data_IF_290126801229
#
_entry.id   IF_290126801229
#
_cell.length_a   1.000
_cell.length_b   1.000
_cell.length_c   1.000
_cell.angle_alpha   90.00
_cell.angle_beta   90.00
_cell.angle_gamma   90.00
#
_symmetry.space_group_name_H-M   'P 1'
#
loop_
_entity.id
_entity.type
_entity.pdbx_description
1 polymer ?
#
# COMPACT_ATOMS: atom_id res chain seq x y z
N UNK A 1 -15.81 -59.58 -20.07
CA UNK A 1 -15.21 -58.63 -20.54
C UNK A 1 -13.94 -58.04 -19.56
N UNK A 2 -12.86 -57.96 -20.23
CA UNK A 2 -11.42 -57.71 -19.09
C UNK A 2 -11.44 -56.24 -19.54
N UNK A 3 -11.49 -55.96 -18.09
CA UNK A 3 -10.99 -54.50 -17.62
C UNK A 3 -10.36 -54.29 -16.26
N UNK A 4 -9.69 -54.96 -16.12
CA UNK A 4 -8.48 -54.67 -15.40
C UNK A 4 -7.72 -53.88 -15.82
N UNK A 5 -7.93 -52.55 -15.31
CA UNK A 5 -7.18 -51.21 -15.55
C UNK A 5 -5.81 -51.62 -14.38
N UNK A 6 -4.62 -51.98 -15.23
CA UNK A 6 -4.02 -52.62 -14.99
C UNK A 6 -3.21 -51.24 -13.37
N UNK A 7 -3.11 -52.40 -12.19
CA UNK A 7 -2.53 -51.54 -10.67
C UNK A 7 -1.51 -50.84 -10.94
N UNK A 8 -0.39 -51.19 -12.10
CA UNK A 8 0.23 -50.13 -12.28
C UNK A 8 0.39 -49.03 -13.12
N UNK A 9 -0.98 -48.27 -13.40
CA UNK A 9 -1.07 -47.44 -14.02
C UNK A 9 -2.13 -46.30 -12.71
N UNK A 10 -2.72 -47.04 -12.08
CA UNK A 10 -3.29 -46.44 -11.04
C UNK A 10 -2.03 -46.11 -9.73
N UNK A 11 -1.57 -46.92 -9.62
CA UNK A 11 -0.61 -46.85 -8.52
C UNK A 11 0.58 -45.31 -9.17
N UNK A 12 0.70 -45.54 -9.83
CA UNK A 12 2.01 -44.57 -11.14
C UNK A 12 0.56 -42.56 -10.87
N UNK A 13 -0.43 -43.01 -11.07
CA UNK A 13 -1.34 -42.25 -11.04
C UNK A 13 -1.45 -41.38 -9.66
N UNK A 14 -1.65 -42.19 -8.39
CA UNK A 14 -1.48 -41.67 -6.89
C UNK A 14 -0.21 -41.06 -7.02
N UNK A 15 1.01 -41.77 -7.23
CA UNK A 15 2.48 -40.86 -6.95
C UNK A 15 2.25 -39.24 -7.86
N UNK A 16 2.09 -39.48 -8.53
CA UNK A 16 1.76 -37.85 -9.49
C UNK A 16 0.62 -37.29 -8.94
N UNK A 17 -0.37 -38.10 -8.35
CA UNK A 17 -1.34 -36.70 -7.61
C UNK A 17 -0.86 -36.35 -6.42
N UNK A 18 0.14 -36.89 -5.79
CA UNK A 18 0.44 -36.65 -4.46
C UNK A 18 1.46 -35.80 -4.35
N UNK A 19 2.78 -35.71 -5.44
CA UNK A 19 3.64 -34.32 -5.45
C UNK A 19 2.78 -33.26 -6.24
N UNK A 20 1.60 -33.22 -7.29
CA UNK A 20 0.85 -32.17 -7.70
C UNK A 20 0.13 -31.55 -6.06
N UNK A 21 -0.30 -32.29 -5.04
CA UNK A 21 -1.06 -32.16 -3.70
C UNK A 21 0.26 -31.36 -3.12
N UNK A 22 1.06 -31.49 -2.80
CA UNK A 22 2.36 -31.66 -1.63
C UNK A 22 2.76 -29.74 -2.95
N UNK A 23 2.88 -29.17 -3.79
CA UNK A 23 2.77 -27.96 -4.76
C UNK A 23 1.81 -27.47 -4.42
N UNK A 24 0.94 -27.58 -4.71
CA UNK A 24 -0.75 -27.08 -4.73
C UNK A 24 -0.57 -26.06 -2.81
N UNK A 25 -0.61 -27.17 -1.97
CA UNK A 25 -0.35 -26.69 -0.84
C UNK A 25 0.84 -25.70 -0.51
N UNK A 26 2.33 -25.92 -1.26
CA UNK A 26 3.45 -25.02 -1.17
C UNK A 26 2.53 -23.70 -1.63
N UNK A 27 2.52 -23.64 -2.83
CA UNK A 27 1.72 -22.55 -3.82
C UNK A 27 0.66 -21.58 -2.86
N UNK A 28 -0.61 -22.29 -1.97
CA UNK A 28 -1.16 -22.08 -1.00
C UNK A 28 -0.90 -21.23 0.14
N UNK A 29 0.34 -21.82 0.46
CA UNK A 29 1.22 -21.12 2.01
C UNK A 29 1.71 -20.28 1.20
N UNK A 30 2.54 -20.12 -0.24
CA UNK A 30 3.39 -18.93 -0.90
C UNK A 30 2.16 -17.69 -1.09
N UNK A 31 0.85 -17.92 -1.50
CA UNK A 31 -0.03 -17.40 -1.87
C UNK A 31 -0.63 -16.71 -0.74
N UNK A 32 -0.53 -17.21 0.79
CA UNK A 32 -1.13 -16.29 1.70
C UNK A 32 0.20 -15.83 2.78
N UNK A 33 1.09 -15.94 2.42
CA UNK A 33 2.26 -15.49 2.68
C UNK A 33 2.71 -14.13 1.79
N UNK A 34 2.36 -13.96 0.61
CA UNK A 34 2.73 -13.18 -0.31
C UNK A 34 1.34 -11.75 0.40
N UNK A 35 -0.27 -12.24 0.66
CA UNK A 35 -1.01 -11.22 1.21
C UNK A 35 -0.89 -10.78 2.60
N UNK A 36 -0.13 -11.82 3.26
CA UNK A 36 0.62 -10.87 4.70
C UNK A 36 1.45 -10.53 4.34
N UNK A 37 2.33 -10.17 3.82
CA UNK A 37 2.96 -9.00 3.33
C UNK A 37 2.45 -7.66 2.97
N UNK A 38 1.64 -7.44 1.96
CA UNK A 38 0.63 -7.02 1.03
C UNK A 38 -0.07 -5.84 1.86
N UNK A 39 -0.55 -6.84 3.10
CA UNK A 39 -1.67 -6.03 4.21
C UNK A 39 -0.37 -5.68 5.13
N UNK A 40 0.48 -6.36 5.58
CA UNK A 40 1.52 -5.01 6.43
C UNK A 40 1.91 -4.19 6.10
N UNK A 41 1.99 -3.90 4.04
CA UNK A 41 2.60 -3.17 3.73
C UNK A 41 1.50 -1.79 3.52
N UNK A 42 0.30 -2.28 3.45
CA UNK A 42 -1.06 -1.66 2.97
C UNK A 42 -1.26 -0.68 4.69
N UNK A 43 -0.80 -1.62 5.54
CA UNK A 43 -0.80 -0.89 6.75
C UNK A 43 0.20 -0.10 7.59
N UNK A 44 1.20 -0.06 7.09
CA UNK A 44 1.94 0.75 7.26
C UNK A 44 2.25 2.31 6.28
N UNK A 45 1.91 2.15 4.97
CA UNK A 45 1.08 3.05 4.17
C UNK A 45 0.05 4.02 4.83
N UNK A 46 -0.86 2.86 5.63
CA UNK A 46 -2.06 3.81 6.04
C UNK A 46 -1.66 5.11 7.20
N UNK A 47 -0.67 3.81 8.10
CA UNK A 47 0.32 5.21 9.35
C UNK A 47 0.40 6.04 9.25
N UNK A 48 1.60 5.85 7.92
CA UNK A 48 2.36 7.02 6.97
C UNK A 48 1.32 8.00 6.43
N UNK A 49 0.56 7.86 5.63
CA UNK A 49 -0.68 8.52 5.03
C UNK A 49 -1.32 9.38 6.47
N UNK A 50 -1.77 8.78 7.49
CA UNK A 50 -2.25 9.30 8.75
C UNK A 50 -1.15 9.96 9.51
N UNK A 51 -0.15 10.42 9.66
CA UNK A 51 1.10 11.04 9.80
C UNK A 51 1.20 12.37 8.88
N UNK A 52 1.47 12.17 7.81
CA UNK A 52 1.91 13.11 6.96
C UNK A 52 0.30 14.23 6.54
N UNK A 53 -1.39 13.62 6.84
CA UNK A 53 -2.41 14.11 6.96
C UNK A 53 -2.19 15.21 8.16
N UNK A 54 -1.45 14.58 9.53
CA UNK A 54 -1.38 15.47 10.61
C UNK A 54 -0.73 16.63 10.16
N UNK A 55 0.42 16.05 10.00
CA UNK A 55 1.57 17.28 9.41
C UNK A 55 1.28 18.16 8.30
N UNK A 56 0.14 17.77 7.51
CA UNK A 56 -0.32 19.03 6.68
C UNK A 56 -1.81 19.74 7.31
N UNK A 57 -2.66 19.29 8.37
CA UNK A 57 -3.49 19.67 8.97
C UNK A 57 -2.66 21.10 10.13
N UNK A 58 -1.28 20.75 10.74
CA UNK A 58 -0.09 21.78 11.19
C UNK A 58 -0.02 22.92 10.29
N UNK A 59 0.61 22.39 8.87
CA UNK A 59 0.81 23.23 7.92
C UNK A 59 -0.31 24.37 7.37
N UNK A 60 -1.86 23.86 7.42
CA UNK A 60 -2.78 24.32 7.01
C UNK A 60 -3.04 25.70 8.45
N UNK A 61 -3.27 24.94 9.49
CA UNK A 61 -3.25 25.76 10.71
C UNK A 61 -2.67 27.11 10.46
N UNK A 62 -1.42 26.98 10.44
CA UNK A 62 -0.25 27.94 10.43
C UNK A 62 -0.82 29.10 9.59
N UNK A 63 -1.04 28.59 7.82
CA UNK A 63 -1.35 29.52 6.71
C UNK A 63 -3.09 30.01 7.29
N UNK A 64 -4.34 29.22 7.70
CA UNK A 64 -5.01 29.93 8.26
C UNK A 64 -5.21 30.91 9.40
N UNK A 65 -3.81 30.80 10.20
CA UNK A 65 -4.04 31.46 11.25
C UNK A 65 -2.78 32.95 10.83
N UNK A 66 -2.39 33.12 9.98
CA UNK A 66 -1.88 34.08 9.14
C UNK A 66 -2.99 34.94 8.76
N UNK A 67 -3.88 34.17 7.97
CA UNK A 67 -5.12 34.74 7.04
C UNK A 67 -5.81 35.74 7.96
N UNK A 68 -6.36 34.88 8.75
CA UNK A 68 -7.01 35.58 10.53
C UNK A 68 -6.39 36.82 10.76
N UNK A 69 -5.13 36.42 11.24
CA UNK A 69 -4.34 37.82 11.82
C UNK A 69 -4.78 38.88 10.34
N UNK A 70 -4.05 38.45 9.03
CA UNK A 70 -4.65 39.25 8.12
C UNK A 70 -6.20 40.42 8.13
N UNK A 71 -6.80 39.18 8.36
CA UNK A 71 -8.38 39.92 8.51
C UNK A 71 -8.23 41.11 9.08
N UNK A 72 -8.15 40.30 10.45
CA UNK A 72 -8.02 41.56 11.78
C UNK A 72 -7.07 42.51 11.50
N UNK A 73 -6.04 42.72 10.61
CA UNK A 73 -5.46 43.82 10.18
C UNK A 73 -5.75 44.53 9.24
N UNK A 74 -6.95 44.24 8.24
CA UNK A 74 -7.09 44.68 7.28
C UNK A 74 -8.30 45.33 8.02
N UNK A 75 -8.97 44.85 8.57
CA UNK A 75 -10.44 45.49 9.44
C UNK A 75 -10.02 46.78 10.07
N UNK A 76 -8.45 46.43 10.64
CA UNK A 76 -8.28 47.70 11.67
C UNK A 76 -7.94 48.98 10.84
N UNK A 77 -7.19 48.30 9.53
CA UNK A 77 -6.61 49.56 8.61
C UNK A 77 -8.07 50.27 7.83
N UNK A 78 -8.58 49.65 7.25
CA UNK A 78 -10.01 49.87 6.34
C UNK A 78 -10.82 51.02 7.53
N UNK A 79 -10.86 50.41 8.72
CA UNK A 79 -11.44 52.08 9.62
C UNK A 79 -11.01 53.00 10.23
N UNK A 80 -9.15 52.76 10.48
CA UNK A 80 -8.61 53.87 11.05
C UNK A 80 -7.87 54.78 9.40
N UNK A 81 -7.87 53.93 8.42
CA UNK A 81 -8.10 54.78 6.87
C UNK A 81 -8.86 55.84 6.71
N UNK A 82 -9.99 55.25 7.12
CA UNK A 82 -11.70 56.07 6.98
C UNK A 82 -11.86 56.85 7.41
N UNK A 83 -11.26 57.08 8.77
CA UNK A 83 -11.44 58.41 9.71
C UNK A 83 -10.69 59.48 9.20
N UNK A 84 -11.57 60.47 8.51
CA UNK A 84 -11.45 61.99 8.33
C UNK A 84 -10.69 62.28 9.73
N UNK A 85 -11.33 62.23 11.02
CA UNK A 85 -10.98 62.57 12.39
C UNK A 85 -10.68 61.51 12.84
N UNK A 86 -9.28 61.15 12.77
CA UNK A 86 -8.32 60.05 13.47
C UNK A 86 -9.00 59.24 14.95
N UNK A 87 -9.37 58.62 15.37
CA UNK A 87 -10.26 58.33 16.67
C UNK A 87 -9.19 58.95 17.50
N UNK A 88 -9.23 60.24 18.24
CA UNK A 88 -8.30 60.61 19.50
C UNK A 88 -7.77 59.76 20.44
N UNK A 89 -7.11 59.29 20.09
CA UNK A 89 -6.15 59.19 21.22
C UNK A 89 -6.88 59.41 22.32
N UNK A 90 -6.98 58.49 23.49
CA UNK A 90 -7.29 58.19 25.16
C UNK A 90 -6.34 59.19 25.68
N UNK A 91 -5.97 60.16 25.94
CA UNK A 91 -5.00 61.38 26.49
C UNK A 91 -3.91 60.06 27.42
N UNK A 92 -2.81 60.91 26.96
CA UNK A 92 -1.47 61.37 27.77
C UNK A 92 -0.37 60.03 27.86
N UNK A 93 0.55 60.75 26.97
CA UNK A 93 1.89 60.86 27.22
C UNK A 93 2.55 60.87 26.41
N UNK A 94 3.58 61.74 26.47
CA UNK A 94 4.71 62.06 25.22
C UNK A 94 5.63 60.83 24.73
N UNK A 95 5.33 60.01 24.23
CA UNK A 95 6.11 59.51 23.19
C UNK A 95 5.35 59.78 21.92
N UNK A 96 6.35 60.19 21.04
CA UNK A 96 6.17 60.68 19.58
C UNK A 96 6.62 59.33 19.24
N UNK A 97 5.30 59.18 18.61
CA UNK A 97 5.26 57.59 17.97
C UNK A 97 6.14 57.27 16.29
N UNK A 98 7.31 57.33 15.91
CA UNK A 98 7.87 57.49 15.10
C UNK A 98 7.00 57.01 13.66
N UNK A 99 6.71 57.72 13.45
CA UNK A 99 5.53 57.64 12.22
C UNK A 99 6.55 56.95 11.11
N UNK A 100 5.70 55.53 10.40
CA UNK A 100 7.19 55.16 8.87
C UNK A 100 7.22 55.91 8.04
N UNK A 101 8.20 56.24 7.55
CA UNK A 101 8.68 56.99 6.52
C UNK A 101 8.34 56.13 5.40
N UNK A 102 7.77 56.68 4.22
CA UNK A 102 7.36 56.36 2.80
C UNK A 102 8.49 56.13 2.09
N UNK A 103 8.92 54.67 1.87
CA UNK A 103 10.06 54.64 0.89
C UNK A 103 9.42 54.60 -0.30
N UNK A 104 10.50 54.85 -1.11
CA UNK A 104 9.56 54.28 -2.55
C UNK A 104 9.98 53.07 -3.09
N UNK A 105 9.04 52.11 -3.72
CA UNK A 105 8.96 50.43 -4.41
C UNK A 105 9.96 51.09 -5.24
N UNK A 106 9.62 52.37 -6.41
CA UNK A 106 10.13 52.09 -7.90
C UNK A 106 10.97 53.42 -7.36
N UNK A 107 12.16 53.43 -8.14
CA UNK A 107 13.07 54.77 -8.31
C UNK A 107 12.55 55.86 -8.82
N UNK A 108 10.96 55.99 -9.51
CA UNK A 108 10.67 56.79 -10.27
C UNK A 108 9.01 57.21 -9.12
N UNK A 109 8.81 56.56 -8.00
CA UNK A 109 8.21 57.29 -6.92
C UNK A 109 8.55 58.24 -6.35
N UNK A 110 7.26 59.26 -6.30
CA UNK A 110 7.55 60.42 -5.32
C UNK A 110 6.05 60.05 -4.15
N UNK A 111 6.88 59.66 -2.99
CA UNK A 111 6.09 59.59 -1.65
C UNK A 111 6.24 60.63 -0.78
N UNK A 112 6.62 61.60 -1.09
CA UNK A 112 6.60 63.01 -0.44
C UNK A 112 5.06 63.31 -0.18
N UNK A 113 4.55 63.74 -1.45
CA UNK A 113 3.03 63.87 -1.68
C UNK A 113 2.62 62.85 -0.63
N UNK A 114 2.13 61.81 -0.79
CA UNK A 114 1.36 60.29 0.37
C UNK A 114 1.62 61.07 1.80
N UNK A 115 3.01 60.70 2.23
CA UNK A 115 3.50 61.19 3.79
C UNK A 115 2.55 62.50 4.50
N UNK A 116 2.27 63.32 3.46
CA UNK A 116 1.16 64.44 3.75
C UNK A 116 -0.23 64.12 4.22
N UNK A 117 -1.01 63.77 2.75
CA UNK A 117 -2.32 63.32 3.25
C UNK A 117 -2.50 62.22 3.92
N UNK A 118 -1.94 60.84 4.22
CA UNK A 118 -1.65 60.31 5.13
C UNK A 118 -1.52 59.95 6.46
N UNK A 119 -0.46 61.07 6.63
CA UNK A 119 0.17 61.22 8.19
C UNK A 119 -0.98 61.58 9.74
N UNK A 120 -1.70 61.62 9.54
CA UNK A 120 -2.87 61.36 10.60
C UNK A 120 -2.90 59.71 10.59
N UNK A 121 -3.65 59.54 9.67
CA UNK A 121 -3.76 58.00 9.66
C UNK A 121 -3.12 57.14 9.99
N UNK A 122 -1.86 57.42 9.60
CA UNK A 122 -0.75 56.49 9.75
C UNK A 122 0.38 56.62 11.05
N UNK A 123 -0.26 57.56 12.00
CA UNK A 123 0.05 57.82 13.24
C UNK A 123 -0.53 57.20 13.92
N UNK A 124 -2.67 57.10 13.43
CA UNK A 124 -2.88 56.03 14.85
C UNK A 124 -2.87 54.50 14.55
N UNK A 125 -2.33 54.09 12.99
CA UNK A 125 -2.30 53.48 12.49
C UNK A 125 -0.75 52.85 13.47
N UNK A 126 0.20 53.40 13.48
CA UNK A 126 1.66 53.07 13.53
C UNK A 126 1.30 53.18 15.39
N UNK A 127 0.95 53.67 15.91
CA UNK A 127 0.45 53.73 17.48
C UNK A 127 -0.19 52.08 17.54
N UNK A 128 -1.31 51.75 16.97
CA UNK A 128 -1.47 50.57 16.96
C UNK A 128 -1.07 49.32 16.51
N UNK A 129 0.35 49.73 15.58
CA UNK A 129 1.03 48.53 15.29
C UNK A 129 2.09 48.21 16.58
N UNK A 130 2.46 49.15 17.38
CA UNK A 130 3.36 48.73 18.19
C UNK A 130 2.98 48.34 19.62
N UNK A 131 1.57 48.79 20.09
CA UNK A 131 0.76 48.34 20.64
C UNK A 131 0.33 46.89 20.32
N UNK A 132 0.34 46.39 19.35
CA UNK A 132 -0.30 45.01 18.78
C UNK A 132 1.06 44.30 18.47
N UNK A 133 2.56 44.75 18.36
CA UNK A 133 3.81 44.42 18.65
C UNK A 133 3.68 43.86 19.84
N UNK A 134 3.74 44.42 21.03
CA UNK A 134 4.00 44.82 22.29
C UNK A 134 3.55 43.70 23.22
N UNK A 135 1.87 43.50 22.37
CA UNK A 135 1.01 42.70 23.32
C UNK A 135 0.85 41.28 22.13
N UNK A 136 0.74 41.33 21.04
CA UNK A 136 0.93 39.85 20.35
C UNK A 136 1.69 39.02 19.01
N UNK A 137 2.92 40.28 19.11
CA UNK A 137 3.98 40.00 18.08
C UNK A 137 4.13 38.96 18.06
N UNK A 138 4.74 38.51 19.72
CA UNK A 138 5.37 37.21 19.78
C UNK A 138 4.84 35.77 19.39
N UNK A 139 3.08 35.70 19.68
CA UNK A 139 2.92 34.71 19.27
C UNK A 139 2.39 34.76 17.98
N UNK A 140 2.71 35.25 17.52
CA UNK A 140 2.72 35.20 15.92
C UNK A 140 3.55 35.39 15.18
N UNK A 141 4.73 35.08 15.51
CA UNK A 141 6.41 35.59 14.98
C UNK A 141 6.35 36.28 13.75
N UNK A 142 5.81 37.38 13.64
CA UNK A 142 5.57 38.52 12.65
C UNK A 142 6.81 39.19 12.58
N UNK A 143 7.49 39.24 11.24
CA UNK A 143 8.71 40.16 11.72
C UNK A 143 8.52 41.80 10.83
N UNK A 144 7.64 41.28 10.17
CA UNK A 144 7.46 43.33 9.43
C UNK A 144 5.44 42.52 8.81
N UNK A 145 5.24 44.35 9.29
CA UNK A 145 4.15 44.75 8.10
C UNK A 145 4.82 45.87 7.74
N UNK A 146 3.70 45.98 6.74
CA UNK A 146 4.12 46.94 5.48
C UNK A 146 2.79 47.09 4.82
N UNK A 147 2.51 48.56 4.55
CA UNK A 147 1.71 49.13 3.55
C UNK A 147 1.76 49.50 2.42
N UNK A 148 1.20 49.58 1.58
CA UNK A 148 1.90 49.54 0.17
C UNK A 148 0.70 51.29 -0.44
N UNK A 149 0.33 52.14 -1.04
CA UNK A 149 -0.30 52.24 -1.28
C UNK A 149 -0.64 52.64 -3.14
N UNK A 150 -1.48 52.19 -3.18
CA UNK A 150 -2.24 51.75 -4.42
C UNK A 150 -1.80 52.40 -5.86
N UNK A 151 -1.85 54.05 -5.69
CA UNK A 151 -1.74 54.58 -6.67
C UNK A 151 -0.47 55.01 -6.94
N UNK A 152 0.93 55.17 -6.07
CA UNK A 152 1.81 55.57 -5.76
C UNK A 152 3.10 54.75 -5.44
N UNK A 153 2.78 53.34 -5.18
CA UNK A 153 3.94 52.25 -5.35
C UNK A 153 4.76 52.62 -3.73
N UNK A 154 4.17 53.68 -2.91
CA UNK A 154 4.83 54.10 -2.07
C UNK A 154 4.52 52.53 -0.16
N UNK A 155 5.82 52.39 -0.18
CA UNK A 155 5.76 51.65 1.13
C UNK A 155 5.96 52.35 2.57
N UNK A 156 5.14 52.11 3.18
CA UNK A 156 5.21 52.64 4.89
C UNK A 156 5.58 50.92 5.65
N UNK A 157 6.90 50.97 5.80
CA UNK A 157 7.11 50.19 7.13
C UNK A 157 6.93 50.39 8.32
N UNK A 158 6.36 49.33 9.38
CA UNK A 158 5.82 49.35 10.75
C UNK A 158 6.76 48.30 10.98
N UNK A 159 7.73 48.00 10.80
CA UNK A 159 8.61 47.22 11.24
C UNK A 159 8.66 46.89 12.75
N UNK A 160 8.40 45.56 12.72
CA UNK A 160 8.38 44.70 14.21
C UNK A 160 9.60 44.44 14.74
N UNK A 161 10.51 43.28 13.91
CA UNK A 161 11.91 43.08 14.66
C UNK A 161 12.54 44.00 13.24
N UNK A 162 13.91 44.09 13.83
CA UNK A 162 14.68 44.72 12.87
C UNK A 162 15.59 43.79 12.53
N UNK A 163 15.77 42.79 11.34
CA UNK A 163 15.77 41.88 10.46
C UNK A 163 16.43 42.69 9.76
N UNK A 164 17.86 42.47 9.03
CA UNK A 164 18.54 42.57 7.89
C UNK A 164 18.53 41.70 6.79
N UNK A 165 16.98 42.03 6.45
CA UNK A 165 16.70 41.29 5.27
C UNK A 165 17.62 41.90 3.83
N UNK A 166 18.20 40.85 3.37
CA UNK A 166 18.04 41.31 2.15
C UNK A 166 17.48 41.85 1.15
N UNK A 167 17.38 43.68 1.21
CA UNK A 167 16.51 44.17 1.42
C UNK A 167 15.46 44.23 -0.67
N UNK A 168 17.15 44.02 -1.39
CA UNK A 168 16.91 44.41 -2.90
C UNK A 168 16.24 43.05 -3.23
N UNK A 169 16.46 42.28 -2.81
CA UNK A 169 15.69 40.32 -3.86
C UNK A 169 14.97 40.27 -3.26
N UNK A 170 13.89 40.47 -1.75
CA UNK A 170 12.75 40.21 -1.24
C UNK A 170 11.80 41.88 -1.79
N UNK A 171 12.63 42.84 -2.17
CA UNK A 171 11.60 43.61 -2.41
C UNK A 171 11.59 43.57 -4.16
N UNK A 172 12.63 42.82 -4.82
CA UNK A 172 12.38 42.49 -6.69
C UNK A 172 11.32 41.70 -6.22
N UNK A 173 11.19 40.53 -5.87
CA UNK A 173 9.89 39.28 -5.64
C UNK A 173 8.93 40.09 -5.48
N UNK A 174 9.30 41.26 -4.39
CA UNK A 174 7.56 41.87 -4.48
C UNK A 174 7.03 42.65 -5.50
N UNK A 175 7.93 43.56 -5.94
CA UNK A 175 7.80 44.30 -7.39
C UNK A 175 6.85 43.24 -8.36
N UNK A 176 7.83 42.05 -8.64
CA UNK A 176 6.91 40.88 -9.75
C UNK A 176 6.04 40.86 -9.21
N UNK A 177 5.52 40.58 -7.83
CA UNK A 177 4.42 40.00 -7.00
C UNK A 177 3.22 40.82 -7.27
N UNK A 178 3.70 42.26 -6.78
CA UNK A 178 2.20 43.28 -7.19
C UNK A 178 2.20 43.70 -8.63
N UNK A 179 2.69 44.02 -9.53
CA UNK A 179 3.01 44.03 -10.76
C UNK A 179 2.25 42.97 -11.05
N UNK A 180 2.30 41.62 -11.12
CA UNK A 180 1.60 40.35 -11.65
C UNK A 180 -0.25 40.52 -10.74
N UNK A 181 -0.18 41.50 -9.82
CA UNK A 181 -1.33 41.29 -9.23
C UNK A 181 -2.42 42.58 -9.99
N UNK A 182 -1.92 43.64 -9.63
CA UNK A 182 -2.27 44.98 -10.93
C UNK A 182 -2.85 44.64 -12.25
N UNK A 183 -1.95 43.57 -12.90
CA UNK A 183 -2.32 43.72 -14.13
C UNK A 183 -3.56 42.17 -14.27
N UNK A 184 -3.86 41.59 -13.09
CA UNK A 184 -4.97 40.44 -13.29
C UNK A 184 -6.42 41.44 -13.37
N UNK A 185 -7.04 40.26 -14.02
CA UNK A 185 -8.55 40.41 -14.39
C UNK A 185 -9.22 40.80 -13.09
N UNK A 186 -10.62 41.88 -13.13
CA UNK A 186 -11.10 42.05 -11.95
C UNK A 186 -11.72 41.34 -10.75
N UNK A 187 -11.85 40.05 -11.13
CA UNK A 187 -12.50 39.34 -10.57
C UNK A 187 -11.25 38.44 -9.65
N UNK A 188 -9.85 38.28 -10.18
CA UNK A 188 -8.99 37.81 -9.40
C UNK A 188 -8.35 38.83 -8.07
N UNK A 189 -8.75 40.36 -8.66
CA UNK A 189 -8.27 41.28 -7.91
C UNK A 189 -8.89 41.29 -6.20
N UNK A 190 -9.86 40.69 -6.30
CA UNK A 190 -10.62 40.92 -4.37
C UNK A 190 -9.17 40.02 -3.77
N UNK A 191 -8.51 38.90 -4.18
CA UNK A 191 -8.45 37.84 -3.71
C UNK A 191 -6.97 38.16 -2.96
N UNK A 192 -6.19 37.61 -2.10
CA UNK A 192 -4.97 37.22 -0.46
C UNK A 192 -4.52 37.46 -1.71
N UNK A 193 -2.74 37.72 -1.78
CA UNK A 193 -1.91 36.95 -2.44
C UNK A 193 -0.86 36.20 -1.39
N UNK A 194 -0.39 34.93 -1.53
CA UNK A 194 0.39 34.68 -0.69
C UNK A 194 1.74 33.90 -1.65
N UNK A 195 2.67 34.09 -1.16
CA UNK A 195 4.19 33.31 -1.50
C UNK A 195 5.18 33.24 -0.66
N UNK A 196 6.06 32.53 -1.22
CA UNK A 196 7.32 32.12 -0.29
C UNK A 196 8.66 32.72 -0.87
N UNK A 197 9.64 33.45 -0.51
CA UNK A 197 10.64 33.15 -1.27
C UNK A 197 11.89 32.62 0.09
N UNK A 198 13.28 32.61 -0.85
CA UNK A 198 14.13 31.45 -0.16
C UNK A 198 15.21 32.02 1.01
N UNK A 199 15.15 31.80 2.04
CA UNK A 199 15.86 32.27 3.16
C UNK A 199 17.84 31.92 3.07
N UNK A 200 18.30 32.74 3.66
CA UNK A 200 19.66 32.82 3.29
C UNK A 200 19.98 31.09 3.44
N UNK A 201 19.15 30.22 4.18
CA UNK A 201 19.79 28.82 5.14
C UNK A 201 19.22 28.38 4.34
N UNK A 202 18.93 26.49 3.88
CA UNK A 202 18.35 25.37 3.72
C UNK A 202 17.09 25.36 4.71
N UNK A 203 15.92 25.26 4.66
CA UNK A 203 14.71 24.66 5.17
C UNK A 203 14.22 26.49 6.08
N UNK A 204 15.09 27.26 5.91
CA UNK A 204 14.06 28.84 6.61
C UNK A 204 13.42 29.87 5.08
N UNK A 205 12.73 29.97 5.26
CA UNK A 205 12.10 31.04 3.99
C UNK A 205 11.36 32.00 4.70
N UNK A 206 10.92 32.97 3.99
CA UNK A 206 9.97 34.21 4.24
C UNK A 206 8.41 34.02 4.05
N UNK A 207 7.54 34.09 4.37
CA UNK A 207 6.20 33.80 4.10
C UNK A 207 5.55 35.13 4.05
N UNK A 208 5.31 35.54 2.79
CA UNK A 208 4.35 36.82 2.19
C UNK A 208 3.21 36.71 2.24
N UNK A 209 2.16 37.54 3.04
CA UNK A 209 0.61 37.89 2.68
C UNK A 209 0.22 39.40 2.28
N UNK A 210 -0.34 38.99 1.11
CA UNK A 210 -1.11 40.50 1.17
C UNK A 210 -2.38 40.61 0.94
N UNK A 211 -3.07 41.75 1.33
CA UNK A 211 -4.77 41.56 1.56
C UNK A 211 -4.83 42.83 0.42
N UNK A 212 -5.63 43.65 -0.35
CA UNK A 212 -5.89 44.77 -0.35
C UNK A 212 -7.02 45.28 0.04
N UNK A 213 -6.87 46.45 0.59
CA UNK A 213 -7.92 47.39 1.70
C UNK A 213 -8.09 48.66 0.66
N UNK A 214 -9.78 48.51 0.73
CA UNK A 214 -10.71 49.57 0.36
C UNK A 214 -11.10 50.29 1.16
N UNK A 215 -11.05 51.75 0.56
CA UNK A 215 -12.21 52.75 1.06
C UNK A 215 -13.11 52.98 0.28
N UNK A 216 -13.91 53.00 0.59
CA UNK A 216 -15.74 53.40 -0.36
C UNK A 216 -15.34 53.10 -1.85
N UNK A 217 -15.46 51.55 -1.56
CA UNK A 217 -15.17 49.91 -2.87
C UNK A 217 -14.35 50.79 -3.97
N UNK A 218 -12.95 51.41 -3.33
CA UNK A 218 -11.97 51.76 -4.12
C UNK A 218 -10.66 51.39 -3.73
N UNK A 219 -9.69 51.05 -3.88
CA UNK A 219 -8.79 50.06 -3.52
C UNK A 219 -7.76 51.20 -3.24
N UNK A 220 -7.26 51.22 -2.34
CA UNK A 220 -6.39 52.71 -1.35
C UNK A 220 -5.11 51.89 -1.29
N UNK A 221 -5.11 50.82 -1.15
CA UNK A 221 -3.59 50.52 -0.25
C UNK A 221 -3.92 48.78 -0.33
N UNK A 222 -2.60 48.21 -0.03
CA UNK A 222 -2.21 46.56 0.53
C UNK A 222 -1.18 46.58 1.28
N UNK A 223 -2.41 45.77 2.26
CA UNK A 223 -1.63 45.82 3.59
C UNK A 223 -0.94 44.35 3.23
N UNK A 224 0.58 44.42 3.46
CA UNK A 224 1.20 42.87 3.79
C UNK A 224 1.83 42.77 5.04
N UNK A 225 2.11 41.59 5.55
CA UNK A 225 3.00 40.83 6.51
C UNK A 225 3.87 39.50 5.81
N UNK A 226 5.05 40.11 6.66
CA UNK A 226 6.71 38.96 6.30
C UNK A 226 6.19 38.26 7.89
N UNK A 227 6.42 36.89 7.37
CA UNK A 227 6.61 35.75 8.34
C UNK A 227 7.54 34.99 8.34
N UNK A 228 9.08 34.61 8.82
CA UNK A 228 9.61 33.84 8.94
C UNK A 228 9.38 32.46 8.74
N UNK A 229 9.60 31.77 8.18
CA UNK A 229 8.94 29.91 7.79
C UNK A 229 10.27 29.17 8.64
N UNK A 230 9.86 28.39 9.63
CA UNK A 230 11.27 27.01 9.27
C UNK A 230 10.16 25.89 8.77
N UNK A 231 11.16 25.33 7.62
CA UNK A 231 10.10 23.75 7.78
C UNK A 231 9.93 22.85 8.94
N UNK A 232 11.16 22.64 9.69
CA UNK A 232 10.83 22.40 10.98
C UNK A 232 9.62 22.79 11.88
N UNK A 233 8.73 23.47 11.10
CA UNK A 233 7.30 23.60 12.18
C UNK A 233 6.38 22.98 11.00
N UNK A 234 6.45 22.38 9.46
CA UNK A 234 5.31 22.28 9.16
C UNK A 234 5.26 20.59 9.12
N UNK A 235 6.07 19.83 10.10
CA UNK A 235 6.05 18.37 10.34
C UNK A 235 6.18 18.02 11.43
N UNK A 236 5.23 16.99 12.33
CA UNK A 236 5.31 16.24 13.60
C UNK A 236 6.88 15.94 13.74
N UNK A 237 7.61 16.48 14.57
CA UNK A 237 8.61 15.29 14.97
C UNK A 237 8.37 13.60 15.11
N UNK A 238 8.59 13.56 13.88
CA UNK A 238 8.35 11.37 14.08
C UNK A 238 9.36 10.73 14.34
N UNK A 239 9.18 9.58 13.96
CA UNK A 239 10.11 8.44 13.89
C UNK A 239 10.60 8.35 12.36
N UNK A 240 10.22 8.72 11.27
CA UNK A 240 10.03 8.61 9.70
C UNK A 240 10.94 10.01 9.80
N UNK A 241 12.34 9.53 8.94
CA UNK A 241 12.63 10.50 7.73
C UNK A 241 11.80 10.88 6.87
N UNK A 242 11.11 12.21 6.93
CA UNK A 242 10.42 12.99 6.05
C UNK A 242 11.15 13.97 5.50
N UNK A 243 11.00 13.95 3.96
CA UNK A 243 11.14 15.74 2.98
C UNK A 243 9.78 15.79 3.60
N UNK A 244 10.16 17.65 3.14
CA UNK A 244 9.09 18.39 3.00
C UNK A 244 9.34 19.29 2.21
N UNK A 245 8.51 19.33 1.15
CA UNK A 245 9.05 20.58 -0.24
C UNK A 245 7.62 21.02 -0.14
N UNK A 246 7.55 22.67 -0.32
CA UNK A 246 6.55 23.87 -0.22
C UNK A 246 6.63 23.83 -2.40
N UNK A 247 5.60 23.94 -2.82
CA UNK A 247 5.47 24.15 -3.99
C UNK A 247 4.40 25.53 -4.27
N UNK A 248 4.54 26.61 -5.71
CA UNK A 248 4.18 27.15 -5.77
C UNK A 248 3.08 26.94 -6.90
N UNK A 249 1.81 27.87 -7.48
CA UNK A 249 0.74 27.36 -8.23
C UNK A 249 1.19 26.43 -9.35
N UNK A 250 2.44 26.96 -10.07
CA UNK A 250 2.80 26.39 -11.16
C UNK A 250 3.67 24.82 -10.94
N UNK A 251 3.63 24.60 -9.54
CA UNK A 251 4.54 23.22 -9.22
C UNK A 251 5.96 24.04 -9.34
N UNK A 252 6.06 24.61 -9.03
CA UNK A 252 7.94 25.32 -9.05
C UNK A 252 7.82 24.65 -7.43
N UNK A 253 9.35 24.32 -6.96
CA UNK A 253 9.78 24.11 -5.48
C UNK A 253 10.26 25.25 -4.80
N UNK A 254 9.60 25.73 -3.97
CA UNK A 254 9.66 27.30 -3.44
C UNK A 254 10.95 26.99 -2.27
N UNK A 255 10.82 25.96 -1.23
CA UNK A 255 12.02 25.07 -0.76
C UNK A 255 11.92 24.26 -0.37
N UNK A 256 12.41 23.55 0.10
CA UNK A 256 12.83 22.36 0.35
C UNK A 256 13.69 22.15 1.93
N UNK A 257 13.57 21.13 2.54
CA UNK A 257 14.03 20.15 4.17
C UNK A 257 14.96 19.46 3.46
N UNK A 258 14.74 18.63 2.32
CA UNK A 258 15.42 17.37 1.43
C UNK A 258 16.48 18.12 0.95
N UNK A 259 17.90 17.68 1.27
CA UNK A 259 19.33 17.88 0.73
C UNK A 259 19.12 18.13 -0.68
N UNK A 260 19.91 18.94 -1.62
CA UNK A 260 20.23 19.18 -2.95
C UNK A 260 19.72 17.59 -4.27
N UNK A 261 20.17 16.67 -3.37
CA UNK A 261 20.10 15.69 -4.29
C UNK A 261 18.85 14.79 -4.34
N UNK A 262 18.05 15.16 -3.53
CA UNK A 262 16.51 14.64 -3.30
C UNK A 262 15.22 15.86 -3.61
N UNK A 263 15.74 16.62 -4.61
CA UNK A 263 14.81 17.81 -5.23
C UNK A 263 13.66 16.41 -5.96
N UNK A 264 12.55 16.72 -5.41
CA UNK A 264 11.73 15.91 -6.07
C UNK A 264 10.65 16.65 -6.74
N UNK A 265 10.60 15.90 -8.08
CA UNK A 265 10.49 16.53 -9.35
C UNK A 265 9.04 16.46 -9.15
N UNK A 266 8.35 17.73 -9.83
CA UNK A 266 6.51 17.41 -9.71
C UNK A 266 6.69 16.81 -10.77
N UNK A 267 5.42 16.27 -10.95
CA UNK A 267 4.71 14.91 -11.51
C UNK A 267 3.84 16.13 -11.98
N UNK A 268 3.48 16.06 -13.11
CA UNK A 268 1.67 16.51 -13.77
C UNK A 268 0.76 16.22 -13.25
N UNK A 269 0.69 15.16 -12.37
CA UNK A 269 -0.77 14.53 -12.34
C UNK A 269 -0.98 15.39 -11.13
N UNK A 270 0.15 16.06 -10.04
CA UNK A 270 0.04 16.11 -9.09
C UNK A 270 -0.84 17.96 -9.13
N UNK A 271 -0.71 18.31 -10.19
CA UNK A 271 -1.58 19.71 -10.47
C UNK A 271 -2.97 19.40 -10.43
N UNK A 272 -3.44 18.80 -11.21
CA UNK A 272 -4.64 19.01 -11.08
C UNK A 272 -5.75 18.32 -9.93
N UNK A 273 -5.06 17.57 -9.05
CA UNK A 273 -5.86 17.25 -7.98
C UNK A 273 -5.54 18.03 -6.76
N UNK A 274 -6.34 18.35 -5.66
CA UNK A 274 -6.02 18.79 -4.96
C UNK A 274 -5.44 18.55 -3.21
N UNK A 275 -5.30 17.06 -3.63
CA UNK A 275 -4.85 15.90 -2.93
C UNK A 275 -4.71 14.81 -3.14
N UNK A 276 -3.31 14.36 -3.61
CA UNK A 276 -2.39 13.43 -3.89
C UNK A 276 -1.38 12.50 -2.94
N UNK A 277 -1.93 11.29 -2.96
CA UNK A 277 -0.89 10.61 -2.34
C UNK A 277 -0.51 8.45 -3.43
N UNK A 278 0.31 8.80 -3.15
CA UNK A 278 0.88 7.42 -4.06
C UNK A 278 3.10 7.54 -4.10
N UNK A 279 2.97 6.70 -5.05
CA UNK A 279 4.57 6.76 -5.41
C UNK A 279 5.21 7.28 -6.66
N UNK A 280 6.37 8.19 -6.30
CA UNK A 280 6.89 8.73 -7.52
C UNK A 280 7.30 7.75 -8.56
N UNK A 281 7.53 8.28 -9.51
CA UNK A 281 8.41 7.32 -11.25
C UNK A 281 9.27 6.46 -10.17
N UNK A 282 8.92 5.40 -10.67
CA UNK A 282 10.28 4.12 -10.22
C UNK A 282 10.41 3.77 -8.85
N UNK A 283 9.16 4.18 -8.03
CA UNK A 283 8.79 3.73 -6.70
C UNK A 283 9.98 3.87 -5.97
N UNK A 284 10.75 5.29 -5.97
CA UNK A 284 11.55 5.61 -5.18
C UNK A 284 11.58 6.39 -3.72
N UNK A 285 10.18 6.91 -3.72
CA UNK A 285 9.63 7.61 -2.61
C UNK A 285 8.31 7.51 -2.41
N UNK A 286 7.54 7.19 -2.09
CA UNK A 286 5.91 7.52 -1.21
C UNK A 286 6.00 8.82 -0.80
N UNK A 287 4.50 9.95 -1.41
CA UNK A 287 4.41 10.78 -1.29
C UNK A 287 3.01 11.62 -1.11
N UNK A 288 2.95 12.31 -0.17
CA UNK A 288 1.31 13.56 0.33
C UNK A 288 1.58 14.57 -0.51
N UNK A 289 0.71 14.96 -1.54
CA UNK A 289 1.27 16.40 -1.66
C UNK A 289 -0.98 16.81 -1.63
N UNK A 290 -0.92 17.79 -0.70
CA UNK A 290 -2.10 18.28 -0.37
C UNK A 290 -2.03 20.15 -0.78
N UNK A 291 -3.13 20.90 -0.93
CA UNK A 291 -3.09 22.38 -0.91
C UNK A 291 -3.40 23.05 0.34
N UNK A 292 -2.88 24.04 0.43
CA UNK A 292 -2.57 24.79 1.85
C UNK A 292 -3.91 26.14 1.86
N UNK A 293 -5.00 25.80 1.87
CA UNK A 293 -5.95 27.11 1.63
C UNK A 293 -6.28 27.96 2.90
N UNK A 294 -6.20 29.35 2.71
CA UNK A 294 -6.75 29.73 1.94
C UNK A 294 -5.53 30.49 0.36
N UNK A 295 -3.75 30.10 0.95
CA UNK A 295 -3.46 29.98 -0.13
C UNK A 295 -3.52 28.97 -1.31
N UNK A 296 -2.89 29.88 -2.70
CA UNK A 296 -2.62 28.47 -3.52
C UNK A 296 -1.17 27.85 -3.57
N UNK A 297 -0.35 27.67 -2.50
CA UNK A 297 0.51 26.69 -2.37
C UNK A 297 0.03 25.60 -2.05
N UNK A 298 1.07 24.84 -2.55
CA UNK A 298 1.13 23.35 -2.15
C UNK A 298 1.98 22.69 -1.10
N UNK A 299 1.62 21.88 -0.15
CA UNK A 299 2.87 21.18 0.41
C UNK A 299 2.91 19.59 -0.17
N UNK A 300 4.18 19.20 -0.26
CA UNK A 300 4.24 18.05 -0.35
C UNK A 300 5.57 16.92 0.45
N UNK A 301 5.04 15.84 1.12
CA UNK A 301 5.84 15.15 2.14
C UNK A 301 6.25 14.26 1.76
N UNK A 302 7.48 13.61 1.42
CA UNK A 302 7.86 12.18 1.01
C UNK A 302 8.90 11.39 2.09
N UNK A 303 8.81 10.15 1.88
CA UNK A 303 9.36 9.15 2.76
C UNK A 303 10.43 8.65 1.68
N UNK A 304 11.29 7.89 1.61
CA UNK A 304 12.01 6.99 1.10
C UNK A 304 11.40 5.35 1.24
N UNK A 305 11.02 4.52 0.38
CA UNK A 305 10.76 3.71 0.35
C UNK A 305 11.27 2.42 0.90
N UNK A 306 12.81 2.56 0.70
CA UNK A 306 13.79 1.62 1.37
C UNK A 306 13.57 2.01 3.04
N UNK A 307 12.73 3.38 3.46
CA UNK A 307 12.54 3.61 4.96
C UNK A 307 11.65 2.80 5.56
N UNK A 308 10.49 2.94 4.80
CA UNK A 308 9.33 2.13 4.68
C UNK A 308 9.22 0.54 4.47
N UNK A 309 10.52 -0.15 4.27
CA UNK A 309 10.08 -1.14 4.15
C UNK A 309 11.78 -1.89 4.94
N UNK A 310 12.38 -0.72 5.31
CA UNK A 310 12.94 -1.25 6.61
C UNK A 310 12.67 -1.87 8.05
N UNK A 311 11.51 -1.30 8.16
CA UNK A 311 10.66 -1.11 9.40
C UNK A 311 9.80 -2.77 9.04
N UNK A 312 9.23 -3.01 7.84
CA UNK A 312 8.73 -4.50 7.80
C UNK A 312 9.31 -5.50 7.48
N UNK A 313 10.76 -4.90 7.11
CA UNK A 313 12.25 -5.96 6.54
C UNK A 313 12.13 -7.72 7.07
N UNK A 314 12.74 -7.43 8.64
CA UNK A 314 12.07 -8.51 9.39
C UNK A 314 10.87 -9.61 9.15
N UNK A 315 9.46 -8.96 8.95
CA UNK A 315 9.03 -10.03 8.98
C UNK A 315 8.66 -10.69 6.79
N UNK A 316 9.07 -9.82 6.53
CA UNK A 316 9.22 -10.41 4.91
C UNK A 316 10.35 -11.09 5.24
N UNK A 317 11.51 -10.86 5.84
CA UNK A 317 12.64 -11.96 5.67
C UNK A 317 11.88 -13.42 6.42
N UNK A 318 11.16 -13.51 7.75
CA UNK A 318 10.79 -14.06 8.13
C UNK A 318 10.05 -15.18 7.42
N UNK A 319 8.96 -14.47 6.81
CA UNK A 319 7.94 -14.91 5.74
C UNK A 319 8.09 -15.81 4.67
N UNK A 320 9.27 -15.57 4.00
CA UNK A 320 10.55 -15.88 3.05
C UNK A 320 10.78 -17.14 3.57
N UNK A 321 11.56 -17.05 4.70
CA UNK A 321 12.48 -18.41 5.85
C UNK A 321 11.23 -18.86 5.88
N UNK A 322 10.23 -19.11 6.35
CA UNK A 322 9.13 -19.93 7.16
C UNK A 322 8.69 -21.08 5.48
N UNK A 323 8.33 -19.92 4.07
CA UNK A 323 7.89 -20.65 2.81
C UNK A 323 9.04 -21.60 2.70
N UNK A 324 10.58 -21.35 2.36
CA UNK A 324 11.44 -22.16 2.07
C UNK A 324 11.58 -23.18 2.95
N UNK A 325 10.85 -23.03 4.73
CA UNK A 325 11.40 -24.16 5.38
C UNK A 325 10.19 -24.97 5.01
N UNK A 326 9.02 -24.56 4.75
CA UNK A 326 7.58 -25.11 4.59
C UNK A 326 8.04 -26.20 3.16
N UNK A 327 8.54 -25.14 2.38
CA UNK A 327 8.92 -26.58 1.06
C UNK A 327 9.73 -27.08 0.94
N UNK A 328 10.88 -27.12 1.73
CA UNK A 328 11.83 -28.02 1.99
C UNK A 328 11.21 -29.64 2.97
N UNK A 329 10.20 -28.87 3.88
CA UNK A 329 9.60 -30.01 4.60
C UNK A 329 8.50 -30.69 3.73
N UNK A 330 7.58 -29.71 3.06
CA UNK A 330 6.91 -30.60 2.11
C UNK A 330 7.52 -31.66 0.86
N UNK A 331 8.82 -31.29 0.46
CA UNK A 331 9.40 -31.85 -0.61
C UNK A 331 9.94 -32.70 0.35
N UNK A 332 10.87 -33.16 1.37
CA UNK A 332 11.19 -34.27 2.27
C UNK A 332 10.18 -35.05 2.65
N UNK A 333 8.90 -34.56 3.23
CA UNK A 333 8.07 -35.65 3.19
C UNK A 333 7.21 -36.01 2.34
N UNK A 334 7.49 -35.58 0.52
CA UNK A 334 7.16 -36.35 -0.64
C UNK A 334 7.86 -37.17 -1.08
N UNK A 335 9.21 -37.14 -0.65
CA UNK A 335 10.26 -38.01 -1.01
C UNK A 335 10.41 -39.14 -0.45
N UNK A 336 10.02 -39.02 1.18
CA UNK A 336 9.63 -39.89 2.09
C UNK A 336 8.71 -41.05 1.83
N UNK A 337 7.58 -40.71 1.55
CA UNK A 337 6.27 -40.94 1.75
C UNK A 337 6.29 -42.10 0.31
N UNK A 338 6.84 -41.37 -1.14
CA UNK A 338 7.07 -42.14 -2.22
C UNK A 338 8.15 -43.36 -1.82
N UNK A 339 9.58 -43.07 -0.82
CA UNK A 339 10.51 -44.37 -1.23
C UNK A 339 10.10 -45.04 0.17
N UNK A 340 8.87 -44.72 1.01
CA UNK A 340 8.48 -45.59 2.54
C UNK A 340 7.38 -46.34 2.14
N UNK A 341 6.38 -45.79 1.05
CA UNK A 341 4.64 -46.38 0.84
C UNK A 341 4.77 -47.02 -0.27
N UNK A 342 4.91 -46.02 -1.40
CA UNK A 342 4.44 -46.43 -2.70
C UNK A 342 5.08 -47.30 -3.56
N UNK A 343 6.53 -47.23 -3.11
CA UNK A 343 7.75 -48.15 -4.05
C UNK A 343 7.19 -49.45 -3.42
N UNK A 344 7.68 -49.76 -2.34
CA UNK A 344 6.93 -51.37 -1.37
C UNK A 344 5.92 -51.81 -2.24
N UNK A 345 4.64 -51.11 -1.78
CA UNK A 345 3.40 -51.21 -2.18
C UNK A 345 3.51 -52.02 -3.82
N UNK A 346 4.34 -50.75 -4.83
CA UNK A 346 4.28 -51.56 -5.79
C UNK A 346 4.98 -52.88 -6.13
N UNK A 347 5.94 -53.09 -5.17
CA UNK A 347 6.42 -54.57 -5.86
C UNK A 347 5.74 -55.20 -4.73
N UNK A 348 5.21 -55.10 -3.96
CA UNK A 348 3.97 -56.56 -3.02
C UNK A 348 3.07 -56.48 -4.26
N UNK A 349 2.34 -55.93 -4.82
CA UNK A 349 1.15 -55.29 -6.00
C UNK A 349 1.49 -56.39 -6.85
N UNK A 350 2.99 -56.24 -7.63
CA UNK A 350 3.70 -56.82 -8.40
C UNK A 350 3.67 -58.27 -8.27
N UNK A 351 4.27 -58.74 -7.06
CA UNK A 351 4.29 -60.12 -6.63
C UNK A 351 3.08 -60.79 -6.54
N UNK A 352 1.85 -60.00 -6.02
CA UNK A 352 0.72 -60.69 -5.53
C UNK A 352 0.22 -60.59 -7.38
N UNK A 353 0.45 -60.15 -8.30
CA UNK A 353 -0.48 -60.41 -9.90
C UNK A 353 0.26 -61.59 -10.27
N UNK A 354 2.06 -61.28 -10.04
CA UNK A 354 2.94 -62.85 -10.82
C UNK A 354 2.30 -64.13 -9.77
N UNK A 355 2.46 -64.02 -8.47
CA UNK A 355 1.96 -65.55 -7.84
C UNK A 355 0.34 -65.55 -8.42
N UNK A 356 -0.73 -64.65 -8.12
CA UNK A 356 -1.94 -65.36 -9.05
C UNK A 356 -1.98 -65.87 -10.45
N UNK A 357 -0.71 -64.96 -11.57
CA UNK A 357 -0.70 -65.43 -12.62
C UNK A 357 0.19 -66.99 -12.85
N UNK A 358 1.23 -66.71 -11.83
CA UNK A 358 1.49 -67.99 -11.97
C UNK A 358 0.76 -69.17 -11.39
N UNK A 359 0.32 -69.22 -10.01
CA UNK A 359 -0.76 -69.92 -9.33
C UNK A 359 -1.45 -70.46 -10.63
N UNK A 360 -2.39 -69.45 -11.33
CA UNK A 360 -3.12 -69.70 -12.70
C UNK A 360 -2.47 -70.59 -13.40
N UNK A 361 -1.10 -70.47 -13.59
CA UNK A 361 -0.33 -71.34 -14.88
C UNK A 361 -0.19 -72.61 -14.28
N UNK A 362 0.07 -72.50 -12.86
CA UNK A 362 0.68 -74.02 -12.26
C UNK A 362 -0.76 -75.02 -12.26
N UNK A 363 -1.76 -74.42 -12.48
CA UNK A 363 -2.90 -74.90 -12.21
C UNK A 363 -3.80 -75.59 -13.71
N UNK A 364 -3.49 -74.29 -14.56
CA UNK A 364 -3.89 -74.85 -16.25
C UNK A 364 -2.84 -75.51 -16.15
N UNK A 365 -1.48 -76.43 -15.98
CA UNK A 365 -0.69 -76.96 -16.83
C UNK A 365 -0.42 -78.46 -15.94
N UNK A 366 -0.87 -78.69 -14.92
CA UNK A 366 -0.90 -79.60 -13.69
C UNK A 366 -1.36 -80.96 -14.30
N UNK A 367 -0.64 -82.30 -14.20
CA UNK A 367 -1.14 -83.77 -15.37
C UNK A 367 -2.36 -84.02 -14.49
N UNK A 368 -2.96 -83.36 -13.73
CA UNK A 368 -4.05 -83.91 -13.11
C UNK A 368 -5.42 -82.67 -13.12
N UNK A 369 -6.80 -83.15 -13.58
CA UNK A 369 -7.54 -82.77 -13.50
C UNK A 369 -8.58 -81.95 -11.86
N UNK A 370 -7.93 -80.72 -11.77
CA UNK A 370 -8.61 -79.88 -10.78
C UNK A 370 -9.47 -79.31 -10.83
N UNK A 371 -10.95 -79.74 -10.03
CA UNK A 371 -11.88 -78.87 -9.98
C UNK A 371 -12.27 -78.64 -8.48
N UNK A 372 -12.36 -77.11 -8.12
CA UNK A 372 -12.87 -76.75 -7.33
C UNK A 372 -14.47 -76.51 -6.84
N UNK A 373 -15.42 -77.37 -6.47
CA UNK A 373 -16.92 -77.48 -6.65
C UNK A 373 -17.52 -76.60 -4.82
N UNK A 374 -18.21 -76.33 -5.23
CA UNK A 374 -19.27 -75.35 -4.10
C UNK A 374 -19.86 -76.65 -3.08
N UNK A 375 -19.34 -76.70 -1.67
CA UNK A 375 -20.21 -78.03 -1.48
C UNK A 375 -21.83 -77.86 -1.21
N UNK A 376 -22.72 -76.45 -0.92
CA UNK A 376 -23.95 -76.06 -0.69
C UNK A 376 -24.27 -77.05 -1.96
N UNK A 377 -24.39 -76.76 -3.11
CA UNK A 377 -24.82 -77.19 -4.37
C UNK A 377 -24.09 -77.84 -5.68
N UNK A 378 -23.27 -78.20 -5.24
CA UNK A 378 -22.21 -79.24 -5.92
C UNK A 378 -21.62 -78.05 -7.37
N UNK A 379 -22.02 -76.72 -7.69
CA UNK A 379 -21.71 -76.05 -8.89
C UNK A 379 -19.57 -75.36 -8.89
N UNK A 380 -19.69 -76.08 -9.74
CA UNK A 380 -18.33 -75.65 -10.22
C UNK A 380 -18.01 -74.15 -9.74
N UNK A 381 -16.64 -74.06 -9.24
CA UNK A 381 -16.19 -72.56 -9.30
C UNK A 381 -15.10 -72.26 -10.01
N UNK A 382 -14.24 -73.10 -9.98
CA UNK A 382 -13.11 -73.28 -10.87
C UNK A 382 -12.72 -74.67 -11.21
N UNK A 383 -12.05 -74.81 -12.46
CA UNK A 383 -11.74 -75.89 -13.18
C UNK A 383 -10.64 -75.75 -14.05
N UNK A 384 -9.81 -76.69 -14.20
CA UNK A 384 -8.77 -76.12 -15.47
C UNK A 384 -9.01 -77.10 -16.66
N UNK A 385 -9.04 -76.75 -17.77
CA UNK A 385 -8.88 -77.02 -18.97
C UNK A 385 -8.98 -78.82 -18.76
N UNK A 386 -8.39 -79.61 -18.18
CA UNK A 386 -7.92 -81.13 -18.31
C UNK A 386 -9.53 -81.45 -17.14
N UNK A 387 -9.82 -81.15 -16.35
CA UNK A 387 -10.84 -81.31 -15.33
C UNK A 387 -11.68 -81.06 -15.64
N UNK A 388 -12.69 -80.07 -16.49
CA UNK A 388 -13.56 -79.92 -17.66
C UNK A 388 -14.03 -80.89 -18.51
N UNK A 389 -12.66 -81.17 -19.58
CA UNK A 389 -12.46 -82.34 -20.21
C UNK A 389 -12.78 -83.72 -19.78
N UNK A 390 -12.38 -83.82 -18.54
CA UNK A 390 -13.16 -85.28 -17.78
C UNK A 390 -14.32 -85.09 -17.19
N UNK A 391 -14.95 -83.88 -16.61
CA UNK A 391 -15.62 -83.73 -16.21
C UNK A 391 -17.00 -83.97 -17.52
N UNK A 392 -16.94 -83.75 -18.61
CA UNK A 392 -17.91 -83.74 -19.82
C UNK A 392 -17.80 -85.38 -20.25
N UNK A 393 -17.27 -85.87 -20.14
CA UNK A 393 -16.76 -87.21 -20.28
C UNK A 393 -18.09 -88.17 -19.35
N UNK A 394 -17.95 -87.87 -18.04
CA UNK A 394 -19.09 -88.13 -17.52
C UNK A 394 -20.79 -88.05 -17.74
N UNK A 395 -21.79 -89.32 -17.37
CA UNK A 395 -22.96 -89.26 -17.84
C UNK A 395 -23.73 -88.27 -16.30
N UNK A 396 -24.71 -87.79 -17.14
CA UNK A 396 -25.34 -86.91 -16.17
C UNK A 396 -25.94 -87.67 -14.81
N UNK A 397 -26.31 -88.65 -14.71
CA UNK A 397 -26.20 -89.73 -13.87
C UNK A 397 -25.01 -89.75 -12.46
N UNK A 398 -24.42 -89.74 -13.16
CA UNK A 398 -22.78 -89.98 -12.63
C UNK A 398 -22.10 -88.83 -12.05
N UNK A 399 -22.57 -87.69 -12.50
CA UNK A 399 -22.24 -86.40 -11.83
C UNK A 399 -22.99 -86.59 -10.86
N UNK A 400 -23.98 -86.25 -10.94
CA UNK A 400 -25.06 -86.21 -9.92
C UNK A 400 -24.67 -87.23 -8.55
N UNK A 401 -24.74 -88.03 -8.60
CA UNK A 401 -23.89 -89.22 -7.69
C UNK A 401 -22.23 -88.80 -7.20
N UNK A 402 -21.75 -88.40 -8.06
CA UNK A 402 -20.47 -87.63 -7.59
C UNK A 402 -20.73 -86.66 -6.45
N UNK A 403 -21.49 -85.51 -7.11
CA UNK A 403 -22.08 -84.37 -6.01
C UNK A 403 -22.46 -84.97 -4.65
N UNK A 404 -23.33 -85.99 -4.72
CA UNK A 404 -23.89 -86.21 -3.48
C UNK A 404 -23.01 -87.08 -2.45
N UNK A 405 -22.06 -87.85 -3.26
CA UNK A 405 -21.38 -88.38 -1.77
C UNK A 405 -19.93 -87.50 -1.90
N UNK A 406 -19.84 -86.07 -2.83
CA UNK A 406 -18.89 -85.45 -2.16
C UNK A 406 -19.31 -84.01 -1.08
N UNK A 407 -20.61 -83.65 -1.61
CA UNK A 407 -21.64 -83.12 0.01
C UNK A 407 -21.74 -83.62 0.92
N UNK A 408 -21.62 -85.36 0.70
CA UNK A 408 -22.22 -86.32 2.30
C UNK A 408 -20.88 -86.42 2.54
N UNK A 409 -19.89 -86.10 2.70
CA UNK A 409 -18.36 -87.19 3.04
C UNK A 409 -18.61 -88.71 3.10
N UNK A 410 -18.83 -89.00 2.12
CA UNK A 410 -18.85 -90.86 2.39
C UNK A 410 -17.67 -91.51 2.43
N UNK A 411 -17.11 -91.00 1.28
CA UNK A 411 -15.90 -91.37 0.77
C UNK A 411 -14.87 -90.62 0.45
N UNK A 412 -13.31 -90.94 0.31
CA UNK A 412 -12.36 -89.71 -0.16
C UNK A 412 -12.00 -89.91 -1.57
N UNK A 413 -12.19 -90.89 -2.45
CA UNK A 413 -12.25 -90.93 -3.68
C UNK A 413 -13.26 -91.95 -4.36
N UNK A 414 -13.46 -91.77 -5.20
CA UNK A 414 -14.51 -92.56 -6.12
C UNK A 414 -13.81 -92.65 -7.87
N UNK A 415 -13.90 -93.99 -8.05
CA UNK A 415 -13.72 -94.40 -9.52
C UNK A 415 -14.88 -94.71 -10.10
N UNK A 416 -15.20 -93.91 -11.52
CA UNK A 416 -16.09 -94.00 -12.29
C UNK A 416 -15.69 -94.32 -14.01
N UNK A 417 -16.31 -95.34 -14.03
CA UNK A 417 -15.74 -95.82 -15.92
C UNK A 417 -16.71 -94.10 -16.63
N UNK A 418 -15.81 -93.70 -17.62
CA UNK A 418 -16.36 -92.80 -18.64
C UNK A 418 -17.29 -93.62 -19.87
N UNK A 419 -17.94 -92.42 -20.45
CA UNK A 419 -18.33 -92.86 -21.70
C UNK A 419 -17.68 -93.68 -22.62
N UNK A 420 -16.27 -93.37 -22.48
CA UNK A 420 -15.35 -94.25 -23.32
C UNK A 420 -14.76 -95.03 -22.83
N UNK A 421 -14.94 -96.34 -21.75
CA UNK A 421 -14.34 -97.34 -21.17
C UNK A 421 -13.07 -96.71 -20.84
N UNK A 422 -12.66 -95.71 -20.01
CA UNK A 422 -11.75 -95.19 -19.60
C UNK A 422 -11.96 -95.08 -18.26
N UNK A 423 -11.25 -95.99 -17.16
CA UNK A 423 -11.26 -95.45 -15.48
C UNK A 423 -10.65 -94.31 -15.07
N UNK A 424 -11.66 -93.28 -15.17
CA UNK A 424 -11.12 -91.93 -14.37
C UNK A 424 -11.58 -91.84 -12.66
N UNK A 425 -10.04 -92.18 -11.64
CA UNK A 425 -10.26 -91.82 -10.59
C UNK A 425 -10.08 -90.27 -9.87
N UNK A 426 -11.40 -90.25 -8.66
CA UNK A 426 -11.88 -88.45 -8.79
C UNK A 426 -11.64 -88.92 -6.65
N UNK A 427 -10.18 -87.98 -6.54
CA UNK A 427 -9.54 -88.02 -5.45
C UNK A 427 -10.36 -86.21 -4.74
N UNK A 428 -11.20 -86.26 -3.70
CA UNK A 428 -11.64 -85.01 -3.23
C UNK A 428 -11.77 -84.98 -1.98
N UNK A 429 -11.71 -83.26 -1.40
CA UNK A 429 -11.11 -83.27 -0.06
C UNK A 429 -11.70 -81.53 0.20
N UNK A 430 -12.73 -81.92 1.48
CA UNK A 430 -13.50 -81.00 1.70
C UNK A 430 -12.01 -79.44 2.71
N UNK A 431 -11.89 -78.43 1.74
CA UNK A 431 -11.31 -77.08 2.28
C UNK A 431 -11.53 -76.49 3.44
N UNK A 432 -10.89 -76.25 4.30
CA UNK A 432 -11.68 -75.73 5.58
C UNK A 432 -12.14 -73.82 5.43
N UNK A 433 -11.82 -73.58 4.08
CA UNK A 433 -12.45 -72.19 3.79
C UNK A 433 -13.47 -72.73 2.92
N UNK A 434 -15.12 -72.24 3.79
CA UNK A 434 -16.10 -72.27 3.39
C UNK A 434 -16.76 -71.21 2.60
#
# INVERSE_FOLDING_TARGET
MKYLASFRTTLKASRYMFRALALVLWLLIAFSSVFYIVNALHQRESEIRQEFNLSSDQAQRFIQRTSDVMKELKYIAENRLSAENGVLSPRGRETQADVPVFEPLFADSDCSAMSNTWRVSLESLAWFMRYWRDNFSAAYDLNRVFLIGSDNLCMANFGLRDMPVERDTALKALHERINKYRNAPQDDSGSNLYWISEGPRPGVGYFYALTPVYLANRLQALLGVEQTIRMENFFLPGTLPMGVTILDENGHTLISLTGPESKIKSDPRWMQERSWFGYTEGFRELVLKKNLPPSSLSIVYSVPVDKVLERIRMLILNAILLNVLAGAALFTLARMYERRIFIPAESDALRLEEHEQFNRKIVASAPVGICILRTADGVNILSNELAHTYLNMLTHEDRQRLTQIICGQQVNFVDVLTSNNTNLQISFVHSRYR
#
